data_IF_679908267947
#
_entry.id   IF_679908267947
#
_cell.length_a   1.000
_cell.length_b   1.000
_cell.length_c   1.000
_cell.angle_alpha   90.00
_cell.angle_beta   90.00
_cell.angle_gamma   90.00
#
_symmetry.space_group_name_H-M   'P 1'
#
loop_
_entity.id
_entity.type
_entity.pdbx_description
1 polymer ?
#
# COMPACT_ATOMS: atom_id res chain seq x y z
N UNK A 1 17.93 -1.42 -50.43
CA UNK A 1 16.70 -2.00 -50.20
C UNK A 1 16.24 -2.75 -49.68
N UNK A 2 16.07 -2.35 -48.71
CA UNK A 2 15.24 -3.76 -47.07
C UNK A 2 14.58 -2.52 -46.05
N UNK A 3 14.53 -1.23 -46.10
CA UNK A 3 13.84 -0.69 -44.91
C UNK A 3 12.25 -0.29 -45.35
N UNK A 4 11.80 0.17 -46.70
CA UNK A 4 10.64 0.25 -47.31
C UNK A 4 9.52 -0.72 -47.27
N UNK A 5 10.34 -1.93 -47.27
CA UNK A 5 9.04 -3.50 -47.85
C UNK A 5 8.40 -3.81 -46.34
N UNK A 6 9.12 -3.19 -45.24
CA UNK A 6 7.89 -3.67 -43.70
C UNK A 6 6.71 -2.19 -43.61
N UNK A 7 6.98 -1.04 -44.38
CA UNK A 7 5.87 -0.77 -44.26
C UNK A 7 4.53 -0.44 -44.90
N UNK A 8 5.33 -0.85 -45.77
CA UNK A 8 3.74 -1.37 -47.22
C UNK A 8 2.81 -2.82 -46.89
N UNK A 9 2.92 -3.60 -46.12
CA UNK A 9 2.26 -4.70 -45.32
C UNK A 9 1.01 -3.88 -44.21
N UNK A 10 1.92 -3.05 -43.21
CA UNK A 10 1.23 -2.06 -42.24
C UNK A 10 0.19 -1.15 -42.93
N UNK A 11 0.63 -0.30 -44.07
CA UNK A 11 -0.29 0.62 -44.49
C UNK A 11 -1.44 -0.25 -45.22
N UNK A 12 -1.10 -1.23 -45.93
CA UNK A 12 -2.16 -1.98 -46.46
C UNK A 12 -2.99 -3.18 -45.43
N UNK A 13 -2.58 -3.34 -44.32
CA UNK A 13 -3.24 -3.63 -43.38
C UNK A 13 -4.18 -2.70 -42.75
N UNK A 14 -3.79 -1.40 -42.41
CA UNK A 14 -4.84 -0.45 -42.18
C UNK A 14 -5.71 -0.21 -43.10
N UNK A 15 -5.40 -0.18 -44.62
CA UNK A 15 -6.42 0.39 -45.54
C UNK A 15 -7.69 -0.93 -45.85
N UNK A 16 -7.58 -1.81 -45.46
CA UNK A 16 -8.89 -3.12 -45.57
C UNK A 16 -9.67 -2.57 -44.61
N UNK A 17 -10.89 -3.35 -45.32
CA UNK A 17 -12.34 -3.05 -44.39
C UNK A 17 -11.84 -3.65 -42.57
N UNK A 18 -11.07 -4.95 -42.68
CA UNK A 18 -10.99 -5.64 -41.55
C UNK A 18 -10.31 -4.67 -40.75
N UNK A 19 -8.80 -4.29 -41.23
CA UNK A 19 -7.77 -3.95 -40.22
C UNK A 19 -8.73 -1.84 -40.10
N UNK A 20 -9.26 -1.42 -40.61
CA UNK A 20 -10.28 -0.33 -40.16
C UNK A 20 -11.04 -0.59 -39.00
N UNK A 21 -11.80 -1.88 -38.94
CA UNK A 21 -12.64 -2.64 -38.19
C UNK A 21 -11.88 -2.67 -36.91
N UNK A 22 -10.56 -3.35 -37.03
CA UNK A 22 -10.17 -3.93 -35.76
C UNK A 22 -9.62 -2.60 -35.17
N UNK A 23 -9.25 -1.79 -35.66
CA UNK A 23 -8.43 -0.49 -35.24
C UNK A 23 -9.60 0.17 -34.82
N UNK A 24 -11.14 0.33 -35.46
CA UNK A 24 -12.41 0.77 -34.62
C UNK A 24 -12.80 0.09 -33.49
N UNK A 25 -12.52 -1.19 -33.40
CA UNK A 25 -12.92 -1.76 -32.10
C UNK A 25 -11.23 -2.11 -31.56
N UNK A 26 -10.27 -1.88 -31.20
CA UNK A 26 -8.85 -1.51 -30.64
C UNK A 26 -9.59 0.20 -29.98
N UNK A 27 -9.73 0.91 -30.73
CA UNK A 27 -10.27 2.60 -30.32
C UNK A 27 -11.68 2.20 -29.57
N UNK A 28 -12.65 1.43 -29.54
CA UNK A 28 -13.72 1.35 -29.09
C UNK A 28 -13.34 0.42 -27.62
N UNK A 29 -12.48 -0.39 -27.57
CA UNK A 29 -12.25 -1.00 -26.44
C UNK A 29 -11.25 -0.37 -25.67
N UNK A 30 -10.46 0.56 -25.90
CA UNK A 30 -9.60 1.48 -25.40
C UNK A 30 -10.29 2.60 -25.15
N UNK A 31 -11.35 3.04 -25.47
CA UNK A 31 -11.95 4.31 -25.67
C UNK A 31 -12.96 4.08 -24.73
N UNK A 32 -13.89 3.17 -24.80
CA UNK A 32 -14.50 2.78 -23.60
C UNK A 32 -14.47 2.49 -22.14
N UNK A 33 -12.63 2.51 -21.33
CA UNK A 33 -12.30 2.06 -20.25
C UNK A 33 -11.79 3.37 -19.19
N UNK A 34 -12.31 4.66 -19.83
CA UNK A 34 -11.61 5.55 -18.92
C UNK A 34 -12.53 6.77 -18.54
N UNK A 35 -13.49 7.11 -17.56
CA UNK A 35 -13.96 8.19 -17.15
C UNK A 35 -12.18 9.35 -17.04
N UNK A 36 -11.07 8.64 -17.14
CA UNK A 36 -9.97 9.52 -17.16
C UNK A 36 -9.73 11.03 -17.44
N UNK A 37 -10.38 11.70 -18.56
CA UNK A 37 -9.98 12.99 -19.01
C UNK A 37 -10.74 13.92 -18.39
N UNK A 38 -11.91 13.75 -17.91
CA UNK A 38 -11.84 15.00 -16.50
C UNK A 38 -11.55 14.80 -15.05
N UNK A 39 -10.96 13.73 -14.89
CA UNK A 39 -10.51 13.55 -13.74
C UNK A 39 -9.34 13.71 -13.68
N UNK A 40 -8.20 13.53 -14.89
CA UNK A 40 -7.07 13.81 -15.12
C UNK A 40 -6.85 15.86 -15.43
N UNK A 41 -8.19 16.35 -16.14
CA UNK A 41 -8.08 17.80 -16.20
C UNK A 41 -8.43 18.14 -14.67
N UNK A 42 -9.32 17.99 -13.72
CA UNK A 42 -9.12 18.45 -12.24
C UNK A 42 -8.09 18.30 -11.85
N UNK A 43 -7.31 17.34 -11.70
CA UNK A 43 -5.88 17.11 -11.21
C UNK A 43 -5.03 17.94 -11.79
N UNK A 44 -5.03 18.34 -13.40
CA UNK A 44 -3.69 19.41 -13.09
C UNK A 44 -4.39 20.92 -12.58
N UNK A 45 -5.62 20.91 -12.79
CA UNK A 45 -5.94 22.15 -12.66
C UNK A 45 -5.81 22.58 -11.12
N UNK A 46 -6.23 21.39 -10.34
CA UNK A 46 -5.94 21.20 -8.59
C UNK A 46 -4.08 21.64 -8.60
N UNK A 47 -3.38 21.18 -9.84
CA UNK A 47 -2.06 21.32 -9.29
C UNK A 47 -1.60 22.56 -9.12
N UNK A 48 -2.17 23.46 -10.44
CA UNK A 48 -1.83 24.48 -10.86
C UNK A 48 -1.95 25.45 -9.89
N UNK A 49 -3.28 25.31 -9.34
CA UNK A 49 -3.98 26.25 -8.40
C UNK A 49 -3.23 26.24 -6.75
N UNK A 50 -2.90 24.72 -6.54
CA UNK A 50 -2.13 24.81 -5.38
C UNK A 50 -0.59 25.41 -5.28
N UNK A 51 -0.04 25.21 -6.31
CA UNK A 51 1.38 25.68 -6.69
C UNK A 51 1.19 27.44 -6.57
N UNK A 52 0.14 27.79 -7.27
CA UNK A 52 -0.07 29.41 -7.21
C UNK A 52 -0.15 29.72 -5.90
N UNK A 53 -1.10 28.80 -5.20
CA UNK A 53 -1.85 29.49 -3.62
C UNK A 53 -0.54 29.38 -2.51
N UNK A 54 0.18 27.88 -2.63
CA UNK A 54 0.74 27.46 -1.55
C UNK A 54 2.78 27.35 -2.06
N UNK A 55 2.89 27.69 -3.10
CA UNK A 55 4.04 27.82 -3.71
C UNK A 55 4.97 26.25 -3.51
N UNK A 56 6.32 26.82 -3.06
CA UNK A 56 7.07 25.52 -3.50
C UNK A 56 7.54 24.89 -1.33
N UNK A 57 6.07 24.24 -1.36
CA UNK A 57 6.12 23.48 -0.06
C UNK A 57 6.00 21.18 -0.43
N UNK A 58 6.66 21.27 0.18
CA UNK A 58 6.38 19.48 0.28
C UNK A 58 5.39 18.93 0.88
N UNK A 59 4.86 17.28 0.75
CA UNK A 59 4.16 16.68 0.43
C UNK A 59 3.27 16.35 2.48
N UNK A 60 4.31 16.57 3.12
CA UNK A 60 3.89 16.73 4.75
C UNK A 60 2.71 17.61 5.18
N UNK A 61 2.81 18.89 4.33
CA UNK A 61 1.05 19.78 4.56
C UNK A 61 0.41 18.55 4.24
N UNK A 62 -0.49 18.61 2.83
CA UNK A 62 -1.20 17.91 2.94
C UNK A 62 -1.45 16.35 3.36
N UNK A 63 -0.31 15.68 3.32
CA UNK A 63 -0.58 14.65 4.37
C UNK A 63 -1.50 14.68 5.51
N UNK A 64 -1.17 15.69 6.49
CA UNK A 64 -1.47 16.33 7.60
C UNK A 64 -3.03 16.79 8.15
N UNK A 65 -2.99 17.35 6.34
CA UNK A 65 -4.57 17.53 6.30
C UNK A 65 -5.41 16.46 5.94
N UNK A 66 -4.33 15.58 4.99
CA UNK A 66 -5.73 14.28 4.93
C UNK A 66 -6.01 13.74 5.84
N UNK A 67 -5.40 13.65 6.96
CA UNK A 67 -5.39 13.42 8.24
C UNK A 67 -7.31 14.21 8.91
N UNK A 68 -6.95 15.39 8.70
CA UNK A 68 -8.48 15.86 9.35
C UNK A 68 -9.83 15.02 8.69
N UNK A 69 -9.11 15.49 7.31
CA UNK A 69 -10.57 15.37 5.71
C UNK A 69 -11.23 13.69 6.24
N UNK A 70 -9.94 12.88 6.46
CA UNK A 70 -10.62 11.41 6.54
C UNK A 70 -11.45 11.55 8.00
N UNK A 71 -11.03 12.36 9.15
CA UNK A 71 -12.45 12.55 9.98
C UNK A 71 -13.79 13.09 9.76
N UNK A 72 -13.54 14.40 8.82
CA UNK A 72 -14.70 14.30 8.27
C UNK A 72 -15.67 14.06 7.92
N UNK A 73 -14.66 13.13 6.59
CA UNK A 73 -15.37 11.52 5.67
C UNK A 73 -16.12 10.75 6.68
N UNK A 74 -15.62 10.07 7.68
CA UNK A 74 -16.19 9.42 8.45
C UNK A 74 -16.68 10.09 9.44
N UNK A 75 -17.53 11.45 9.79
CA UNK A 75 -18.59 12.30 10.48
C UNK A 75 -20.14 12.31 9.21
N UNK A 76 -19.82 12.26 7.85
CA UNK A 76 -20.32 12.33 7.24
C UNK A 76 -19.90 12.04 5.91
N UNK A 77 -19.94 10.05 5.74
CA UNK A 77 -19.87 9.96 4.54
C UNK A 77 -20.90 9.93 3.50
N UNK A 78 -21.76 10.41 3.62
CA UNK A 78 -23.19 10.43 2.43
C UNK A 78 -22.45 12.40 1.58
N UNK A 79 -21.75 12.58 2.11
CA UNK A 79 -21.34 13.76 1.28
C UNK A 79 -19.84 13.34 0.38
N UNK A 80 -20.29 13.80 -0.77
CA UNK A 80 -19.13 13.28 -1.70
C UNK A 80 -17.51 14.70 -1.63
N UNK A 81 -18.32 15.46 -1.11
CA UNK A 81 -17.06 16.68 -1.26
C UNK A 81 -16.27 16.36 -0.22
N UNK A 82 -16.04 15.41 1.06
CA UNK A 82 -15.31 15.02 2.15
C UNK A 82 -14.30 13.99 1.05
N UNK A 83 -14.81 13.40 0.62
CA UNK A 83 -13.88 12.17 -0.39
C UNK A 83 -13.12 12.97 -1.49
N UNK A 84 -14.00 14.07 -1.82
CA UNK A 84 -13.19 14.47 -3.13
C UNK A 84 -11.98 15.72 -2.36
N UNK A 85 -12.30 15.59 -1.12
CA UNK A 85 -10.71 16.88 0.12
C UNK A 85 -9.61 15.79 -0.21
N UNK A 86 -10.21 14.59 0.58
CA UNK A 86 -9.29 13.56 0.60
C UNK A 86 -8.44 13.18 -0.81
N UNK A 87 -8.90 13.08 -1.97
CA UNK A 87 -8.13 13.16 -3.28
C UNK A 87 -7.76 13.84 -3.97
N UNK A 88 -8.02 15.36 -3.49
CA UNK A 88 -7.26 16.38 -3.68
C UNK A 88 -5.92 16.35 -3.07
N UNK A 89 -5.73 16.34 -1.96
CA UNK A 89 -4.69 16.27 -0.62
C UNK A 89 -4.06 14.81 -0.92
N UNK A 90 -4.61 13.82 -1.31
CA UNK A 90 -3.51 12.87 -1.46
C UNK A 90 -2.89 12.94 -3.28
N UNK A 91 -3.25 13.43 -3.86
CA UNK A 91 -2.58 13.81 -5.22
C UNK A 91 -1.71 15.20 -5.26
N UNK A 92 -1.87 15.99 -3.98
CA UNK A 92 -1.41 17.34 -4.26
C UNK A 92 0.05 16.52 -3.44
N UNK A 93 -0.38 15.55 -2.51
CA UNK A 93 1.42 14.66 -1.64
C UNK A 93 2.04 14.34 -2.69
N UNK A 94 1.15 13.22 -3.53
CA UNK A 94 2.11 12.47 -4.60
C UNK A 94 2.64 13.15 -5.53
N UNK A 95 2.18 14.22 -5.91
CA UNK A 95 3.20 15.30 -6.90
C UNK A 95 3.88 15.98 -6.14
N UNK A 96 4.12 16.50 -5.15
CA UNK A 96 5.08 16.86 -4.14
C UNK A 96 6.18 16.21 -3.55
N UNK A 97 6.18 15.14 -3.80
CA UNK A 97 6.53 13.78 -3.39
C UNK A 97 7.57 13.01 -4.52
N UNK A 98 7.19 13.69 -5.70
CA UNK A 98 7.53 12.96 -7.00
C UNK A 98 7.14 11.70 -7.36
N UNK A 99 6.33 11.16 -6.56
CA UNK A 99 5.83 9.68 -6.50
C UNK A 99 4.65 10.19 -8.06
N UNK A 100 5.22 8.82 -8.96
CA UNK A 100 4.58 8.60 -10.58
C UNK A 100 3.80 7.88 -10.49
N UNK A 101 2.23 7.95 -11.63
CA UNK A 101 1.46 7.21 -11.25
C UNK A 101 1.75 5.94 -11.67
N UNK A 102 2.89 5.34 -12.10
CA UNK A 102 3.38 4.11 -12.24
C UNK A 102 3.72 3.62 -11.58
N UNK A 103 4.71 4.56 -10.09
CA UNK A 103 5.08 4.39 -9.13
C UNK A 103 4.19 3.60 -8.56
N UNK A 104 3.49 4.50 -7.89
CA UNK A 104 2.01 4.25 -7.05
C UNK A 104 0.91 2.84 -7.66
N UNK A 105 1.18 2.91 -8.81
CA UNK A 105 0.22 1.70 -9.12
C UNK A 105 1.07 0.62 -8.79
N UNK A 106 2.55 0.17 -9.13
CA UNK A 106 3.33 -1.06 -8.71
C UNK A 106 3.33 -1.13 -7.34
N UNK A 107 3.38 -0.18 -6.61
CA UNK A 107 3.47 -0.03 -4.89
C UNK A 107 2.13 -1.05 -4.39
N UNK A 108 1.07 -0.24 -5.28
CA UNK A 108 -0.27 -0.61 -5.02
C UNK A 108 -0.56 -2.57 -5.34
N UNK A 109 0.27 -2.85 -6.16
CA UNK A 109 -0.05 -4.05 -6.62
C UNK A 109 1.22 -5.25 -5.55
N UNK A 110 1.63 -4.48 -4.96
CA UNK A 110 2.58 -5.19 -4.16
C UNK A 110 1.96 -5.46 -2.62
N UNK A 111 1.51 -4.21 -2.46
CA UNK A 111 0.86 -3.96 -1.45
C UNK A 111 -0.34 -4.69 -1.01
N UNK A 112 -0.95 -4.77 -2.32
CA UNK A 112 -2.36 -5.90 -2.20
C UNK A 112 -2.34 -6.92 -2.08
N UNK A 113 -0.42 -7.78 -2.47
CA UNK A 113 0.11 -9.02 -2.23
C UNK A 113 -0.08 -9.03 -0.88
N UNK A 114 0.71 -8.43 -0.45
CA UNK A 114 1.35 -8.13 1.13
C UNK A 114 0.00 -8.44 1.97
N UNK A 115 -1.02 -7.53 1.61
CA UNK A 115 -1.99 -7.59 2.46
C UNK A 115 -3.38 -8.95 2.45
N UNK A 116 -3.22 -9.44 1.69
CA UNK A 116 -3.96 -10.83 1.12
C UNK A 116 -3.18 -12.00 1.73
N UNK A 117 -1.82 -11.89 1.98
CA UNK A 117 -0.69 -13.44 2.24
C UNK A 117 -1.11 -12.70 4.23
N UNK A 118 -1.63 -11.92 4.47
CA UNK A 118 -1.72 -11.35 6.52
C UNK A 118 -3.03 -11.97 6.61
N UNK A 119 -3.25 -12.25 7.85
CA UNK A 119 -3.95 -12.38 8.96
C UNK A 119 -4.71 -11.17 9.84
N UNK A 120 -6.21 -11.24 9.31
CA UNK A 120 -6.98 -10.35 9.43
C UNK A 120 -7.83 -10.82 10.74
N UNK A 121 -8.58 -10.01 12.08
CA UNK A 121 -9.40 -10.39 13.11
C UNK A 121 -10.88 -10.28 12.49
N UNK A 122 -11.71 -10.65 13.19
CA UNK A 122 -13.59 -10.50 13.05
C UNK A 122 -13.77 -9.45 12.33
N UNK A 123 -14.64 -9.25 11.63
CA UNK A 123 -15.25 -7.70 11.09
C UNK A 123 -15.73 -6.98 12.21
N UNK A 124 -15.22 -5.69 12.56
CA UNK A 124 -16.12 -4.77 13.55
C UNK A 124 -16.43 -3.72 12.47
N UNK A 125 -17.44 -3.08 12.19
CA UNK A 125 -17.92 -1.74 11.21
C UNK A 125 -17.37 -0.70 12.40
N UNK A 126 -17.21 0.14 11.50
CA UNK A 126 -17.12 1.60 12.04
C UNK A 126 -15.64 1.46 12.45
N UNK A 127 -14.98 0.55 12.76
CA UNK A 127 -13.64 0.63 13.46
C UNK A 127 -12.35 -0.09 12.66
N UNK A 128 -11.28 1.25 13.03
CA UNK A 128 -9.88 0.11 11.95
C UNK A 128 -8.97 -0.95 12.30
N UNK A 129 -8.87 -1.61 11.36
CA UNK A 129 -8.98 -3.13 11.37
C UNK A 129 -7.27 -3.31 11.20
N UNK A 130 -5.94 -3.38 12.02
CA UNK A 130 -5.15 -4.13 11.90
C UNK A 130 -4.86 -5.49 12.02
N UNK A 131 -3.78 -5.64 10.80
CA UNK A 131 -2.84 -7.05 10.82
C UNK A 131 -2.74 -7.80 12.41
N UNK A 132 -2.94 -9.48 12.33
CA UNK A 132 -2.35 -10.07 13.26
C UNK A 132 -0.44 -10.12 13.00
N UNK A 133 -0.31 -9.55 13.81
CA UNK A 133 1.54 -9.44 13.72
C UNK A 133 1.99 -11.00 14.68
N UNK A 134 2.41 -11.84 13.99
CA UNK A 134 2.99 -12.91 14.66
C UNK A 134 4.32 -12.16 15.79
N UNK A 135 3.74 -12.93 17.01
CA UNK A 135 4.47 -12.84 18.23
C UNK A 135 5.72 -13.26 18.04
N UNK A 136 7.06 -12.71 17.97
CA UNK A 136 8.21 -13.96 17.78
C UNK A 136 8.33 -14.51 18.92
N UNK A 137 8.58 -16.33 19.09
CA UNK A 137 8.34 -16.92 20.04
C UNK A 137 8.69 -16.67 21.08
N UNK A 138 8.54 -16.60 22.43
CA UNK A 138 9.05 -16.27 23.73
C UNK A 138 10.16 -16.89 23.21
N UNK A 139 11.66 -15.89 23.39
CA UNK A 139 13.00 -16.51 23.16
C UNK A 139 13.27 -16.37 24.85
N UNK A 140 12.98 -18.16 25.23
CA UNK A 140 13.75 -18.42 26.48
C UNK A 140 15.06 -18.88 26.35
N UNK A 141 16.11 -18.31 27.25
CA UNK A 141 17.70 -18.61 27.09
C UNK A 141 17.83 -20.02 27.09
N UNK A 142 19.06 -20.56 27.07
CA UNK A 142 19.67 -22.18 27.39
C UNK A 142 19.56 -22.45 29.02
N UNK A 143 18.98 -23.64 29.00
CA UNK A 143 19.56 -24.17 30.80
C UNK A 143 20.54 -23.89 31.15
N UNK A 144 20.89 -23.36 32.27
CA UNK A 144 22.10 -23.59 32.87
C UNK A 144 22.28 -24.77 33.50
N UNK A 145 23.84 -24.95 33.07
CA UNK A 145 24.76 -26.17 32.86
C UNK A 145 24.97 -26.36 34.36
N UNK A 146 24.85 -27.36 35.45
CA UNK A 146 25.46 -27.94 36.82
C UNK A 146 26.89 -28.25 36.69
N UNK A 147 28.01 -27.79 37.75
CA UNK A 147 28.60 -28.70 37.36
C UNK A 147 29.16 -28.79 39.29
N UNK A 148 29.73 -30.03 39.57
CA UNK A 148 30.12 -30.53 40.83
C UNK A 148 31.61 -29.48 41.62
N UNK A 149 32.04 -28.90 40.75
CA UNK A 149 32.89 -27.63 41.13
C UNK A 149 31.79 -26.79 41.63
N UNK A 150 31.00 -26.33 41.18
CA UNK A 150 29.96 -24.91 41.70
C UNK A 150 29.63 -25.19 43.41
N UNK A 151 30.18 -24.00 43.76
CA UNK A 151 29.67 -23.61 45.01
C UNK A 151 28.15 -23.44 45.33
N UNK A 152 27.98 -23.50 46.76
CA UNK A 152 26.35 -24.06 46.86
C UNK A 152 25.38 -23.10 46.49
N UNK A 153 25.81 -21.68 46.34
CA UNK A 153 25.04 -20.09 45.97
C UNK A 153 24.76 -20.14 44.15
N UNK A 154 26.22 -20.48 43.40
CA UNK A 154 26.05 -20.94 42.07
C UNK A 154 24.78 -22.33 41.92
N UNK A 155 24.86 -23.24 42.49
CA UNK A 155 24.04 -24.21 42.26
C UNK A 155 22.72 -23.98 42.36
N UNK A 156 22.01 -23.28 43.64
CA UNK A 156 20.84 -22.86 44.11
C UNK A 156 20.32 -21.84 42.79
N UNK A 157 21.28 -20.75 42.24
CA UNK A 157 20.77 -20.16 41.35
C UNK A 157 20.39 -20.30 40.12
N UNK A 158 21.37 -21.74 39.79
CA UNK A 158 21.01 -22.39 38.28
C UNK A 158 19.93 -23.08 38.16
N UNK A 159 19.72 -23.73 39.62
CA UNK A 159 18.17 -24.52 40.05
C UNK A 159 16.55 -23.42 39.81
N UNK A 160 17.12 -22.73 40.34
CA UNK A 160 15.74 -21.57 40.59
C UNK A 160 15.85 -20.80 38.66
N UNK A 161 16.86 -20.82 38.31
CA UNK A 161 16.59 -20.23 36.79
C UNK A 161 16.25 -21.02 35.62
N UNK A 162 16.40 -22.84 36.28
CA UNK A 162 16.36 -23.95 34.95
C UNK A 162 14.60 -23.83 35.97
N UNK A 163 14.25 -23.76 36.81
CA UNK A 163 12.83 -24.05 37.35
C UNK A 163 11.66 -22.86 36.76
N UNK A 164 12.21 -21.20 36.80
CA UNK A 164 11.79 -20.84 36.02
C UNK A 164 11.29 -20.66 34.57
N UNK A 165 13.00 -21.26 34.14
CA UNK A 165 13.08 -21.75 32.54
C UNK A 165 11.84 -22.53 32.23
N UNK A 166 11.57 -23.48 33.06
CA UNK A 166 10.29 -24.58 32.38
C UNK A 166 9.07 -24.18 32.87
N UNK A 167 8.74 -23.39 33.75
CA UNK A 167 7.71 -22.93 34.02
C UNK A 167 7.32 -21.74 32.44
N UNK A 168 8.17 -21.05 32.42
CA UNK A 168 8.06 -19.77 31.12
C UNK A 168 7.76 -21.03 29.67
N UNK A 169 8.32 -22.63 29.75
CA UNK A 169 8.08 -23.08 28.21
C UNK A 169 6.99 -23.74 28.76
N UNK A 170 6.23 -24.07 29.74
CA UNK A 170 5.12 -25.17 29.71
C UNK A 170 4.09 -24.25 30.41
N UNK A 171 4.04 -22.73 30.50
CA UNK A 171 2.86 -21.51 30.62
C UNK A 171 2.42 -21.64 29.56
N UNK A 172 2.70 -21.56 28.29
CA UNK A 172 1.97 -21.80 26.91
C UNK A 172 0.56 -22.85 26.31
N UNK A 173 0.59 -23.65 27.74
CA UNK A 173 -0.16 -24.57 27.32
C UNK A 173 -1.21 -24.88 28.54
N UNK A 174 -2.02 -23.80 27.95
CA UNK A 174 -3.82 -23.67 28.88
C UNK A 174 -4.72 -23.05 27.62
#
# INVERSE_FOLDING_TARGET
>A
MGLLKKNERAEHCTSTVLGSLLESEITRLVGKEQPAPERNRIRREHAEWSDKTFGDVGPVGPLKHLSKEALEAAADPSDPLEWADMQFLLWDAQRRAGVTDEQITMAMVEKLAINKARQWPEPKDGEPRLHIKEQPAPVVPDEMATSDDMNLYQKSFAQGYNACRNAMLNGGKS
#
